data_IF_116342426786
#
_entry.id   IF_116342426786
#
_cell.length_a   1.000
_cell.length_b   1.000
_cell.length_c   1.000
_cell.angle_alpha   90.00
_cell.angle_beta   90.00
_cell.angle_gamma   90.00
#
_symmetry.space_group_name_H-M   'P 1'
#
loop_
_entity.id
_entity.type
_entity.pdbx_description
1 polymer ?
#
# COMPACT_ATOMS: atom_id res chain seq x y z
N UNK A 1 -38.91 8.91 -50.11
CA UNK A 1 -38.73 9.63 -48.77
C UNK A 1 -37.51 9.87 -48.47
N UNK A 2 -37.22 10.96 -48.34
CA UNK A 2 -35.60 11.10 -47.88
C UNK A 2 -35.50 11.51 -46.35
N UNK A 3 -35.09 10.30 -45.38
CA UNK A 3 -35.41 11.00 -43.96
C UNK A 3 -34.16 11.63 -44.06
N UNK A 4 -34.40 12.58 -43.25
CA UNK A 4 -33.34 13.83 -42.81
C UNK A 4 -33.43 13.52 -41.08
N UNK A 5 -32.17 12.86 -40.59
CA UNK A 5 -32.03 12.98 -39.27
C UNK A 5 -32.27 14.57 -38.64
N UNK A 6 -32.68 14.34 -37.50
CA UNK A 6 -32.81 15.40 -36.80
C UNK A 6 -31.68 15.52 -36.04
N UNK A 7 -31.25 16.87 -36.08
CA UNK A 7 -29.72 17.18 -35.25
C UNK A 7 -30.01 17.21 -34.06
N UNK A 8 -31.07 17.07 -32.69
CA UNK A 8 -31.00 16.86 -31.89
C UNK A 8 -30.32 15.09 -31.20
N UNK A 9 -30.47 14.22 -32.13
CA UNK A 9 -30.38 12.42 -31.91
C UNK A 9 -28.45 12.93 -32.36
N UNK A 10 -27.82 13.61 -33.22
CA UNK A 10 -26.41 13.83 -33.15
C UNK A 10 -26.23 14.28 -32.18
N UNK A 11 -25.95 15.31 -31.59
CA UNK A 11 -25.53 15.87 -30.37
C UNK A 11 -25.68 14.72 -29.24
N UNK A 12 -26.92 14.57 -28.74
CA UNK A 12 -27.04 13.46 -27.39
C UNK A 12 -25.88 12.03 -27.86
N UNK A 13 -26.11 11.41 -29.00
CA UNK A 13 -25.16 10.58 -29.56
C UNK A 13 -23.47 10.90 -29.36
N UNK A 14 -23.21 12.45 -29.68
CA UNK A 14 -21.94 13.08 -29.40
C UNK A 14 -21.36 13.07 -27.86
N UNK A 15 -22.73 13.43 -27.11
CA UNK A 15 -22.31 13.67 -25.93
C UNK A 15 -21.92 11.96 -25.00
N UNK A 16 -22.76 10.96 -25.61
CA UNK A 16 -22.62 9.70 -25.22
C UNK A 16 -21.21 9.51 -24.96
N UNK A 17 -20.58 9.49 -26.81
CA UNK A 17 -19.11 8.86 -27.16
C UNK A 17 -18.36 9.67 -26.28
N UNK A 18 -18.44 10.84 -25.86
CA UNK A 18 -17.57 11.51 -25.30
C UNK A 18 -17.43 11.26 -23.93
N UNK A 19 -18.37 10.90 -22.88
CA UNK A 19 -18.42 10.01 -21.38
C UNK A 19 -18.21 8.71 -21.42
N UNK A 20 -17.61 8.27 -22.69
CA UNK A 20 -16.78 6.58 -22.60
C UNK A 20 -15.22 6.85 -23.16
N UNK A 21 -14.99 8.63 -23.09
CA UNK A 21 -13.52 8.56 -22.90
C UNK A 21 -12.86 9.33 -22.01
N UNK A 22 -13.20 8.16 -20.56
CA UNK A 22 -12.63 8.64 -19.25
C UNK A 22 -11.21 8.80 -19.49
N UNK A 23 -10.15 9.83 -19.63
CA UNK A 23 -8.85 9.81 -19.49
C UNK A 23 -8.23 8.57 -18.18
N UNK A 24 -8.27 7.67 -18.59
CA UNK A 24 -7.26 6.55 -17.88
C UNK A 24 -5.94 7.65 -17.13
N UNK A 25 -6.08 7.65 -15.91
CA UNK A 25 -4.96 7.85 -15.51
C UNK A 25 -4.03 6.92 -15.55
N UNK A 26 -2.71 7.17 -16.49
CA UNK A 26 -2.31 6.20 -16.85
C UNK A 26 -0.98 6.27 -15.48
N UNK A 27 -1.48 5.54 -14.36
CA UNK A 27 -0.78 5.59 -12.76
C UNK A 27 0.58 4.73 -12.63
N UNK A 28 1.75 5.60 -12.80
CA UNK A 28 2.94 5.03 -12.77
C UNK A 28 2.91 4.35 -11.77
N UNK A 29 3.27 3.46 -10.90
CA UNK A 29 3.42 2.87 -10.01
C UNK A 29 4.64 2.77 -9.27
N UNK A 30 4.45 2.91 -7.79
CA UNK A 30 5.90 2.51 -7.58
C UNK A 30 5.83 1.31 -6.60
N UNK A 31 6.77 0.63 -5.84
CA UNK A 31 6.87 -0.29 -4.94
C UNK A 31 7.84 -0.28 -4.20
N UNK A 32 7.69 -0.39 -3.02
CA UNK A 32 8.88 -0.62 -2.21
C UNK A 32 8.37 -1.75 -1.26
N UNK A 33 10.13 -2.61 -0.75
CA UNK A 33 9.85 -3.22 0.10
C UNK A 33 10.94 -2.53 1.39
N UNK A 34 10.14 -3.17 2.72
CA UNK A 34 10.53 -2.28 3.55
C UNK A 34 10.50 -3.68 5.05
N UNK A 35 12.26 -3.76 5.42
CA UNK A 35 12.71 -4.40 6.59
C UNK A 35 12.17 -3.49 7.73
N UNK A 36 11.66 -4.26 8.64
CA UNK A 36 11.99 -3.77 10.23
C UNK A 36 12.53 -4.51 10.77
N UNK A 37 13.25 -3.78 11.44
CA UNK A 37 13.86 -3.79 12.90
C UNK A 37 14.12 -3.47 14.39
N UNK A 38 13.47 -4.30 14.70
CA UNK A 38 13.78 -3.88 16.48
C UNK A 38 14.47 -2.64 16.85
N UNK A 39 14.02 -1.50 17.88
CA UNK A 39 14.79 -0.62 17.91
C UNK A 39 14.64 -0.36 19.48
N UNK A 40 15.66 -0.21 20.43
CA UNK A 40 14.70 0.16 21.76
C UNK A 40 14.43 -0.84 22.64
N UNK A 41 13.76 -0.24 24.26
CA UNK A 41 12.74 -1.09 24.77
C UNK A 41 11.50 -1.19 24.15
N UNK A 42 11.17 -2.13 24.26
CA UNK A 42 9.51 -2.91 24.18
C UNK A 42 8.84 -3.96 24.69
N UNK A 43 7.53 -3.98 24.91
CA UNK A 43 7.03 -4.73 25.64
C UNK A 43 5.90 -5.99 24.11
N UNK A 44 6.01 -7.33 24.11
CA UNK A 44 5.13 -7.84 23.46
C UNK A 44 5.51 -7.41 22.00
N UNK A 45 6.19 -6.79 21.19
CA UNK A 45 6.54 -6.17 20.16
C UNK A 45 6.94 -6.81 18.93
N UNK A 46 6.67 -7.53 18.33
CA UNK A 46 7.10 -8.44 17.03
C UNK A 46 6.47 -8.76 15.78
N UNK A 47 5.14 -7.87 15.89
CA UNK A 47 4.37 -8.34 14.54
C UNK A 47 4.66 -8.16 13.33
N UNK A 48 5.21 -6.74 13.27
CA UNK A 48 5.58 -7.06 11.35
C UNK A 48 7.23 -7.23 11.44
N UNK A 49 7.24 -8.14 10.12
CA UNK A 49 9.14 -8.25 9.73
C UNK A 49 9.54 -7.35 8.77
N UNK A 50 8.38 -7.27 7.97
CA UNK A 50 8.35 -7.05 5.99
C UNK A 50 7.48 -6.02 6.01
N UNK A 51 6.98 -5.17 5.02
CA UNK A 51 6.45 -5.03 4.07
C UNK A 51 6.33 -4.70 2.51
N UNK A 52 5.20 -4.72 1.81
CA UNK A 52 5.22 -4.25 0.85
C UNK A 52 4.48 -3.23 0.78
N UNK A 53 4.86 -1.80 -0.10
CA UNK A 53 4.05 -0.60 -0.44
C UNK A 53 4.09 -0.33 -1.64
N UNK A 54 2.58 0.08 -2.06
CA UNK A 54 2.21 0.29 -3.30
C UNK A 54 2.05 1.48 -3.39
N UNK A 55 2.30 2.45 -4.07
CA UNK A 55 1.37 3.64 -4.33
C UNK A 55 1.70 4.29 -6.29
N UNK A 56 1.11 5.47 -6.27
CA UNK A 56 1.67 6.00 -7.58
C UNK A 56 2.91 6.95 -7.53
N UNK A 57 3.71 6.83 -8.07
CA UNK A 57 5.22 7.64 -8.40
C UNK A 57 5.18 9.18 -8.24
N UNK A 58 3.87 9.57 -8.89
CA UNK A 58 3.86 11.08 -8.59
C UNK A 58 3.03 11.62 -6.93
N UNK A 59 2.91 10.27 -6.22
CA UNK A 59 2.36 10.57 -4.94
C UNK A 59 0.94 10.65 -5.10
N UNK A 60 0.34 9.81 -3.73
CA UNK A 60 -1.04 9.33 -3.31
C UNK A 60 -1.23 8.80 -2.39
N UNK A 61 -2.43 8.08 -2.35
CA UNK A 61 -2.79 7.49 -1.42
C UNK A 61 -1.65 5.75 -1.58
N UNK A 62 -1.72 5.28 -0.11
CA UNK A 62 -0.65 4.14 -0.79
C UNK A 62 -1.65 2.81 -0.18
N UNK A 63 -0.72 1.81 -0.85
CA UNK A 63 -1.49 0.49 -0.36
C UNK A 63 -0.36 -0.40 0.29
N UNK A 64 -1.06 -1.24 0.89
CA UNK A 64 0.28 -2.05 1.91
C UNK A 64 0.13 -3.46 2.11
N UNK A 65 0.84 -4.14 2.09
CA UNK A 65 1.05 -5.81 2.13
C UNK A 65 1.70 -6.17 3.53
N UNK A 66 1.42 -5.85 4.90
CA UNK A 66 2.20 -6.16 5.83
C UNK A 66 2.28 -7.69 6.03
N UNK A 67 3.55 -8.60 6.45
CA UNK A 67 4.33 -9.15 6.57
C UNK A 67 4.19 -9.58 8.63
N UNK A 68 3.72 -11.00 9.24
CA UNK A 68 4.43 -11.27 10.18
C UNK A 68 4.78 -12.98 10.30
N UNK A 69 4.93 -13.15 11.65
CA UNK A 69 5.75 -14.89 11.07
C UNK A 69 4.60 -14.94 12.67
N UNK A 70 4.04 -16.64 12.15
CA UNK A 70 2.85 -17.04 12.98
C UNK A 70 3.63 -18.99 13.21
N UNK A 71 4.32 -19.08 13.99
CA UNK A 71 4.63 -20.41 14.07
C UNK A 71 6.15 -20.30 13.27
N UNK A 72 6.03 -21.34 12.35
CA UNK A 72 6.78 -21.91 11.17
C UNK A 72 5.87 -21.05 9.72
N UNK A 73 5.10 -20.37 9.93
CA UNK A 73 4.48 -19.65 8.84
C UNK A 73 4.65 -18.12 8.49
N UNK A 74 4.88 -18.19 7.79
CA UNK A 74 4.91 -16.39 6.96
C UNK A 74 3.29 -16.50 6.80
N UNK A 75 3.08 -15.72 6.73
CA UNK A 75 1.62 -14.57 6.85
C UNK A 75 1.55 -13.41 6.42
N UNK A 76 0.66 -13.01 6.06
CA UNK A 76 0.11 -11.66 5.56
C UNK A 76 -1.07 -11.27 5.80
N UNK A 77 -1.09 -9.64 5.82
CA UNK A 77 -2.16 -8.83 5.84
C UNK A 77 -2.27 -8.03 4.82
N UNK A 78 -2.99 -8.14 3.39
CA UNK A 78 -3.44 -6.91 2.65
C UNK A 78 -3.89 -5.67 3.31
N UNK A 79 -3.79 -4.50 3.31
CA UNK A 79 -4.20 -3.81 3.65
C UNK A 79 -4.44 -1.91 2.48
N UNK A 80 -5.39 -2.08 2.34
CA UNK A 80 -5.43 -0.90 0.53
C UNK A 80 -6.16 0.23 1.85
N UNK A 81 -5.20 1.59 0.78
CA UNK A 81 -5.69 2.54 1.19
C UNK A 81 -5.03 3.15 2.54
N UNK A 82 -3.99 2.71 2.93
CA UNK A 82 -2.97 2.57 4.13
C UNK A 82 -2.01 4.01 4.43
N UNK A 83 -2.14 5.07 4.48
CA UNK A 83 -1.33 6.05 4.43
C UNK A 83 -0.74 6.83 3.15
N UNK A 84 0.31 6.98 3.02
CA UNK A 84 0.76 7.94 1.64
C UNK A 84 2.20 7.56 1.24
N UNK A 85 2.14 8.25 -0.28
CA UNK A 85 3.33 8.70 -1.07
C UNK A 85 3.25 9.80 -1.09
N UNK A 86 4.46 10.82 -0.98
CA UNK A 86 4.59 12.14 -1.83
C UNK A 86 6.10 12.34 -2.06
N UNK A 87 5.89 13.56 -2.21
CA UNK A 87 7.37 14.16 -2.32
C UNK A 87 7.67 15.26 -2.09
N UNK A 88 8.58 15.82 -0.86
CA UNK A 88 8.79 16.37 -0.28
C UNK A 88 10.23 17.08 -0.57
N UNK A 89 10.40 18.65 -0.93
CA UNK A 89 11.93 19.64 -1.49
C UNK A 89 12.04 20.08 -0.14
N UNK A 90 13.02 20.13 -0.16
CA UNK A 90 13.97 21.30 0.95
C UNK A 90 15.54 21.59 0.13
N UNK A 91 16.10 22.95 0.22
CA UNK A 91 16.95 23.18 -0.43
C UNK A 91 17.49 23.30 -1.80
N UNK A 92 16.37 22.61 -2.63
CA UNK A 92 16.61 22.06 -3.73
C UNK A 92 17.01 20.29 -3.48
N UNK A 93 16.63 19.45 -2.93
CA UNK A 93 16.94 18.69 -2.66
C UNK A 93 15.38 17.86 -2.64
N UNK A 94 15.07 16.73 -3.34
CA UNK A 94 13.75 16.49 -3.27
C UNK A 94 13.58 14.52 -2.66
N UNK A 95 12.87 14.46 -1.41
CA UNK A 95 12.67 13.64 -0.28
C UNK A 95 11.22 12.44 -1.16
N UNK A 96 11.32 11.66 -1.42
CA UNK A 96 10.16 11.02 -1.74
C UNK A 96 9.58 10.46 0.12
N UNK A 97 8.59 10.53 0.68
CA UNK A 97 8.40 10.07 2.24
C UNK A 97 7.25 9.15 1.81
N UNK A 98 7.13 8.08 2.56
CA UNK A 98 6.14 7.41 3.28
C UNK A 98 5.69 7.48 4.32
N UNK A 99 4.06 7.99 4.64
CA UNK A 99 3.55 7.86 5.93
C UNK A 99 2.58 7.26 6.23
N UNK A 100 2.37 6.59 7.15
CA UNK A 100 1.05 5.95 7.54
C UNK A 100 0.53 5.74 8.78
N UNK A 101 -0.62 6.12 9.63
CA UNK A 101 -0.90 6.53 10.61
C UNK A 101 -2.37 5.32 10.70
N UNK A 102 -2.51 4.90 11.88
CA UNK A 102 -3.74 4.30 12.52
C UNK A 102 -5.34 4.85 12.28
N UNK A 103 -5.76 4.06 11.58
CA UNK A 103 -7.53 4.24 11.50
C UNK A 103 -8.17 3.81 12.21
N UNK A 104 -8.99 3.94 12.21
CA UNK A 104 -10.41 3.53 13.50
C UNK A 104 -10.31 2.32 13.60
N UNK A 105 -9.57 1.15 12.31
CA UNK A 105 -9.71 -0.47 12.21
C UNK A 105 -8.66 -0.60 11.64
N UNK A 106 -7.33 -0.23 11.70
CA UNK A 106 -6.27 -0.78 11.33
C UNK A 106 -4.84 -0.47 12.10
N UNK A 107 -4.08 -0.68 12.17
CA UNK A 107 -2.64 -1.32 12.56
C UNK A 107 -2.34 -0.23 13.84
N UNK A 108 -2.16 -0.45 14.92
CA UNK A 108 -1.81 0.62 15.82
C UNK A 108 -0.77 1.09 15.84
N UNK A 109 0.31 0.98 14.70
CA UNK A 109 1.68 1.35 14.25
C UNK A 109 1.57 2.67 13.09
N UNK A 110 2.25 3.95 13.88
CA UNK A 110 2.29 5.20 12.88
C UNK A 110 4.20 4.56 12.05
N UNK A 111 4.06 4.82 10.68
CA UNK A 111 4.99 4.77 9.90
C UNK A 111 5.59 5.84 9.31
N UNK A 112 6.89 5.99 9.36
CA UNK A 112 7.57 7.39 8.74
C UNK A 112 8.90 6.74 8.18
N UNK A 113 8.65 6.95 6.75
CA UNK A 113 10.08 6.60 5.68
C UNK A 113 10.54 8.01 4.89
N UNK A 114 11.42 7.94 4.74
CA UNK A 114 12.12 9.26 3.91
C UNK A 114 13.54 8.64 2.97
N UNK A 115 13.73 9.21 1.46
CA UNK A 115 14.79 9.26 1.37
C UNK A 115 14.90 10.14 -0.29
N UNK A 116 16.38 10.33 -0.66
CA UNK A 116 16.13 10.86 -1.71
C UNK A 116 16.45 10.14 -2.87
N UNK A 117 15.36 11.13 -3.50
CA UNK A 117 14.65 10.94 -5.13
C UNK A 117 16.08 10.89 -6.50
N UNK A 118 16.32 9.74 -6.09
CA UNK A 118 17.64 9.16 -6.78
C UNK A 118 17.88 8.19 -7.73
N UNK A 119 16.86 7.83 -8.07
CA UNK A 119 16.49 6.44 -9.00
C UNK A 119 15.00 6.96 -10.04
N UNK A 120 15.36 6.55 -11.22
CA UNK A 120 13.70 6.55 -12.25
C UNK A 120 13.11 5.82 -12.46
N UNK A 121 11.44 6.38 -12.40
CA UNK A 121 10.85 4.98 -12.93
C UNK A 121 10.25 5.98 -14.19
N UNK A 122 10.02 4.78 -14.91
CA UNK A 122 9.56 5.52 -16.11
C UNK A 122 8.03 4.78 -16.53
N UNK A 123 7.19 5.44 -16.87
CA UNK A 123 5.75 4.97 -17.35
C UNK A 123 6.37 5.29 -19.17
N UNK A 124 4.75 4.67 -20.18
CA UNK A 124 4.36 5.21 -21.08
C UNK A 124 5.15 7.00 -21.44
N UNK A 125 4.33 7.71 -20.02
CA UNK A 125 4.14 8.98 -20.66
C UNK A 125 4.80 10.09 -20.04
N UNK A 126 5.43 9.47 -18.97
CA UNK A 126 6.79 10.77 -18.33
C UNK A 126 7.45 9.55 -17.21
N UNK A 127 8.77 10.08 -16.80
CA UNK A 127 9.43 9.51 -15.99
C UNK A 127 9.65 10.40 -14.65
N UNK A 128 9.52 9.77 -13.51
CA UNK A 128 9.09 10.45 -12.43
C UNK A 128 10.94 10.01 -11.42
N UNK A 129 11.49 10.71 -10.61
CA UNK A 129 12.55 10.81 -9.87
C UNK A 129 11.78 10.37 -8.33
N UNK A 130 12.24 8.86 -8.35
CA UNK A 130 11.77 8.49 -6.73
C UNK A 130 13.03 8.06 -5.80
N UNK A 131 13.06 7.42 -4.55
CA UNK A 131 14.05 7.32 -3.55
C UNK A 131 14.09 5.35 -3.99
N UNK A 132 15.51 5.45 -3.89
CA UNK A 132 16.39 3.97 -4.23
C UNK A 132 15.97 3.45 -3.23
N UNK A 133 16.22 4.28 -1.90
CA UNK A 133 16.18 3.79 -0.63
C UNK A 133 15.14 4.71 -0.07
N UNK A 134 14.80 3.76 1.24
CA UNK A 134 13.88 4.79 2.37
C UNK A 134 14.47 4.83 3.53
N UNK A 135 14.63 4.90 4.37
CA UNK A 135 15.08 5.26 6.23
C UNK A 135 14.14 5.74 6.73
N UNK A 136 13.67 5.19 8.10
CA UNK A 136 12.69 5.40 8.76
C UNK A 136 12.26 4.53 10.29
N UNK A 137 11.50 5.07 10.80
CA UNK A 137 10.83 4.75 11.97
C UNK A 137 9.57 4.48 11.63
N UNK A 138 9.30 3.39 12.91
CA UNK A 138 7.70 2.66 13.15
C UNK A 138 7.50 2.77 14.53
N UNK A 139 6.47 3.45 15.01
CA UNK A 139 6.22 3.41 16.51
C UNK A 139 4.93 2.73 16.25
N UNK A 140 4.91 1.81 17.54
CA UNK A 140 3.44 1.15 17.78
C UNK A 140 2.95 0.91 19.47
N UNK A 141 1.67 1.08 19.07
CA UNK A 141 1.54 0.54 21.16
C UNK A 141 -0.53 0.48 21.02
N UNK A 142 -0.51 -0.72 21.78
CA UNK A 142 -2.04 -1.58 21.69
C UNK A 142 -1.98 -1.63 23.79
N UNK A 143 -2.87 -1.45 24.35
CA UNK A 143 -2.93 -2.07 25.86
C UNK A 143 -3.62 -2.78 25.74
N UNK A 144 -4.84 -3.28 24.47
CA UNK A 144 -5.58 -5.15 24.61
C UNK A 144 -6.65 -4.97 25.57
N UNK A 145 -7.27 -3.45 26.18
CA UNK A 145 -7.58 -3.51 27.44
C UNK A 145 -9.30 -4.42 27.54
N UNK A 146 -9.66 -4.85 26.16
CA UNK A 146 -10.65 -4.79 25.96
C UNK A 146 -10.83 -6.28 26.23
N UNK A 147 -10.10 -7.09 26.34
CA UNK A 147 -9.62 -8.43 26.55
C UNK A 147 -9.48 -8.95 28.17
N UNK A 148 -10.21 -9.58 29.12
CA UNK A 148 -10.45 -10.08 30.26
C UNK A 148 -9.44 -10.57 30.99
N UNK A 149 -9.09 -9.57 31.77
CA UNK A 149 -7.88 -9.74 32.99
C UNK A 149 -7.58 -11.84 33.95
N UNK A 150 -7.25 -12.64 32.84
CA UNK A 150 -7.06 -14.00 33.79
C UNK A 150 -5.89 -14.31 33.99
N UNK A 151 -5.53 -14.19 35.19
CA UNK A 151 -4.25 -13.87 35.92
C UNK A 151 -3.33 -15.34 35.71
N UNK A 152 -3.56 -16.03 34.57
CA UNK A 152 -3.02 -17.54 34.22
C UNK A 152 -3.36 -17.58 32.58
N UNK A 153 -2.73 -16.48 31.52
CA UNK A 153 -1.87 -17.22 30.41
C UNK A 153 -2.60 -15.77 29.49
N UNK A 154 -1.19 -15.23 28.48
CA UNK A 154 -1.07 -14.36 27.14
C UNK A 154 -1.08 -12.88 27.90
N UNK A 155 0.62 -12.65 27.15
CA UNK A 155 1.36 -10.95 27.70
C UNK A 155 -0.36 -10.41 26.88
N UNK A 156 -0.36 -9.14 27.58
CA UNK A 156 -1.22 -8.33 27.44
C UNK A 156 -0.65 -7.10 26.53
N UNK A 157 -1.63 -6.52 25.86
CA UNK A 157 -0.78 -5.24 25.10
C UNK A 157 0.77 -5.49 24.56
N UNK A 158 0.89 -4.33 23.58
CA UNK A 158 2.50 -4.64 23.26
C UNK A 158 2.88 -3.51 22.64
N UNK A 159 4.31 -2.67 22.58
CA UNK A 159 4.69 -1.37 22.52
C UNK A 159 5.90 -1.53 22.18
N UNK A 160 6.38 -0.73 20.98
CA UNK A 160 8.07 -0.70 20.75
C UNK A 160 8.08 0.11 19.37
N UNK A 161 9.13 0.10 19.02
CA UNK A 161 9.71 0.97 18.00
C UNK A 161 10.47 -0.06 17.02
N UNK A 162 10.44 0.13 15.68
CA UNK A 162 11.53 -0.80 14.67
C UNK A 162 11.62 0.37 13.79
N UNK A 163 13.48 0.37 13.45
CA UNK A 163 14.22 1.03 12.23
C UNK A 163 13.01 0.24 10.77
N UNK A 164 12.84 1.54 9.69
CA UNK A 164 12.88 0.74 8.64
C UNK A 164 14.10 1.11 7.99
N UNK A 165 14.60 0.32 7.10
CA UNK A 165 14.96 -0.17 5.52
C UNK A 165 13.86 0.04 4.55
N UNK A 166 13.82 0.22 3.74
CA UNK A 166 13.39 0.57 2.31
C UNK A 166 13.96 0.25 1.22
N UNK A 167 13.42 -0.77 0.20
CA UNK A 167 14.04 -0.49 -0.80
C UNK A 167 12.71 -0.33 -2.32
N UNK A 168 13.48 0.54 -3.03
CA UNK A 168 12.49 0.60 -4.25
C UNK A 168 12.50 -0.93 -5.43
N UNK A 169 11.32 -1.54 -5.48
CA UNK A 169 11.53 -3.16 -6.00
C UNK A 169 11.32 -2.57 -7.43
N UNK A 170 12.80 -1.66 -8.22
CA UNK A 170 13.00 -1.41 -9.45
C UNK A 170 11.90 -2.16 -10.89
N UNK A 171 12.31 -3.67 -10.23
CA UNK A 171 11.79 -4.59 -11.56
C UNK A 171 10.09 -4.56 -11.55
N UNK A 172 9.64 -4.99 -10.34
CA UNK A 172 8.38 -5.00 -9.93
C UNK A 172 7.54 -3.76 -10.22
N UNK A 173 8.33 -2.91 -10.54
CA UNK A 173 7.93 -1.20 -10.68
C UNK A 173 7.87 -1.04 -11.95
N UNK A 174 8.74 -1.33 -12.32
CA UNK A 174 8.90 -1.36 -13.75
C UNK A 174 8.12 -2.48 -14.78
N UNK A 175 7.79 -4.09 -14.70
CA UNK A 175 6.91 -4.50 -15.08
C UNK A 175 5.77 -4.41 -14.38
N UNK A 176 5.13 -3.81 -13.56
CA UNK A 176 3.37 -3.22 -13.39
C UNK A 176 3.41 -1.93 -13.79
N UNK A 177 4.97 -1.25 -14.20
CA UNK A 177 4.31 0.41 -15.52
C UNK A 177 4.22 -0.35 -17.28
N UNK A 178 5.25 -1.36 -17.13
CA UNK A 178 5.18 -1.40 -18.74
C UNK A 178 3.65 -2.59 -18.92
N UNK A 179 3.22 -3.47 -17.75
CA UNK A 179 1.80 -3.96 -17.96
C UNK A 179 0.53 -2.61 -17.79
N UNK A 180 0.71 -1.76 -17.55
CA UNK A 180 -0.12 -0.35 -16.93
C UNK A 180 -1.34 -0.62 -15.74
N UNK A 181 -0.71 -1.31 -14.88
CA UNK A 181 -1.05 -1.89 -13.89
C UNK A 181 -1.23 -0.58 -12.82
N UNK A 182 -2.60 -0.43 -12.29
CA UNK A 182 -3.24 0.36 -11.32
C UNK A 182 -2.46 -0.50 -9.98
N UNK A 183 -2.62 0.82 -8.85
CA UNK A 183 -2.23 0.14 -7.29
C UNK A 183 -3.19 -1.07 -6.92
N UNK A 184 -4.05 -1.07 -7.58
CA UNK A 184 -4.95 -2.31 -6.93
C UNK A 184 -4.40 -3.75 -7.82
N UNK A 185 -4.44 -3.33 -8.73
CA UNK A 185 -4.06 -4.62 -10.03
C UNK A 185 -2.18 -5.02 -9.82
N UNK A 186 -1.50 -3.95 -8.85
CA UNK A 186 -0.02 -4.10 -8.46
C UNK A 186 -0.48 -5.07 -7.36
N UNK A 187 -0.87 -4.34 -6.73
CA UNK A 187 -1.13 -5.37 -5.37
C UNK A 187 -1.57 -6.62 -5.53
N UNK A 188 -2.33 -6.78 -6.16
CA UNK A 188 -2.95 -8.83 -6.54
C UNK A 188 -1.78 -9.11 -7.21
N UNK A 189 -0.79 -8.46 -7.77
CA UNK A 189 0.40 -8.67 -8.51
C UNK A 189 1.25 -9.36 -7.36
N UNK A 190 1.35 -8.04 -6.54
CA UNK A 190 2.47 -8.29 -5.09
C UNK A 190 1.49 -9.63 -4.29
N UNK A 191 0.40 -9.98 -4.43
CA UNK A 191 0.03 -10.67 -3.29
C UNK A 191 0.09 -12.18 -4.10
N UNK A 192 -0.04 -12.38 -5.22
CA UNK A 192 0.03 -13.43 -5.90
C UNK A 192 1.43 -13.70 -5.69
N UNK A 193 3.03 -12.96 -6.06
CA UNK A 193 3.96 -13.10 -5.53
C UNK A 193 4.46 -14.20 -4.26
N UNK A 194 3.55 -13.24 -3.48
CA UNK A 194 3.91 -13.97 -2.01
C UNK A 194 3.02 -15.49 -1.85
N UNK A 195 2.05 -15.43 -2.43
CA UNK A 195 1.59 -16.72 -2.26
C UNK A 195 2.46 -17.76 -3.13
N UNK A 196 3.19 -17.41 -3.80
CA UNK A 196 4.29 -18.71 -5.06
C UNK A 196 4.98 -18.60 -3.97
N UNK A 197 5.45 -17.68 -3.10
CA UNK A 197 6.33 -18.34 -2.12
C UNK A 197 6.37 -18.77 -0.82
N UNK A 198 4.89 -19.31 -0.81
CA UNK A 198 4.19 -19.95 0.06
C UNK A 198 4.06 -19.07 1.38
N UNK A 199 3.94 -17.80 1.45
CA UNK A 199 3.16 -16.78 2.39
C UNK A 199 1.32 -17.45 2.49
N UNK A 200 1.31 -17.36 3.43
CA UNK A 200 -0.35 -17.62 3.79
C UNK A 200 -0.79 -15.82 4.00
N UNK A 201 -2.30 -16.03 3.36
CA UNK A 201 -3.13 -14.39 3.26
C UNK A 201 -3.93 -14.70 4.89
N UNK A 202 -3.82 -13.45 5.67
CA UNK A 202 -4.34 -13.53 7.34
C UNK A 202 -5.29 -12.51 7.08
N UNK A 203 -5.55 -11.94 5.64
CA UNK A 203 -7.03 -11.12 5.77
C UNK A 203 -8.03 -11.36 6.65
N UNK A 204 -8.60 -11.22 7.19
CA UNK A 204 -9.74 -11.81 8.04
C UNK A 204 -10.95 -11.92 6.84
N UNK A 205 -11.69 -13.03 6.54
CA UNK A 205 -12.70 -13.41 5.54
C UNK A 205 -13.46 -12.92 6.18
N UNK A 206 -14.88 -11.34 6.12
CA UNK A 206 -16.12 -11.17 6.17
C UNK A 206 -16.74 -12.30 5.86
N UNK A 207 -17.57 -13.61 6.67
CA UNK A 207 -18.34 -14.60 5.62
C UNK A 207 -19.36 -13.48 6.55
N UNK A 208 -20.48 -13.05 5.82
CA UNK A 208 -21.22 -12.40 5.50
C UNK A 208 -22.28 -13.44 5.48
N UNK A 209 -22.82 -14.39 7.18
CA UNK A 209 -23.84 -14.91 7.29
C UNK A 209 -24.80 -14.12 7.22
N UNK A 210 -25.50 -14.36 5.87
CA UNK A 210 -26.63 -13.93 5.61
C UNK A 210 -28.01 -15.03 6.67
N UNK A 211 -28.40 -14.06 7.37
CA UNK A 211 -29.55 -14.60 8.54
C UNK A 211 -31.11 -14.08 7.71
N UNK A 212 -31.55 -14.64 6.62
CA UNK A 212 -32.41 -14.50 6.29
C UNK A 212 -34.20 -14.97 7.18
N UNK A 213 -34.26 -14.02 7.90
CA UNK A 213 -35.83 -13.81 8.74
C UNK A 213 -36.98 -13.93 8.00
#
# INVERSE_FOLDING_TARGET
MKFTPSSLGLALLACFLLLLAAPRADAQVVIYRLEFSKVGPSVNYGFYHEAWVVAEATGGTASWVLVYQEGPHQKFVRVDAYGSYFQASHRGQVQGVIYATPGTNTPTSTFLALGEASSKVKSLVATVKVPKKLEGYTISGDSESELPFTVNEIDKGYAGSSKIKGELQSRMSSDANEDDLTVSETMDSVVASLKRKGYQDATPTTTTTTTTN
#
